data_IF_122416054006
#
_entry.id   IF_122416054006
#
_cell.length_a   1.000
_cell.length_b   1.000
_cell.length_c   1.000
_cell.angle_alpha   90.00
_cell.angle_beta   90.00
_cell.angle_gamma   90.00
#
_symmetry.space_group_name_H-M   'P 1'
#
loop_
_entity.id
_entity.type
_entity.pdbx_description
1 polymer ?
#
# COMPACT_ATOMS: atom_id res chain seq x y z
N UNK A 1 4.57 1.32 18.85
CA UNK A 1 5.20 0.07 18.04
C UNK A 1 4.05 -0.98 17.17
N UNK A 2 4.18 -0.85 15.95
CA UNK A 2 3.09 -1.71 15.26
C UNK A 2 3.49 -3.33 15.28
N UNK A 3 2.59 -3.84 15.72
CA UNK A 3 2.29 -5.34 15.57
C UNK A 3 2.67 -6.15 14.03
N UNK A 4 3.93 -7.14 14.05
CA UNK A 4 3.82 -7.59 13.00
C UNK A 4 2.50 -8.27 12.07
N UNK A 5 2.52 -7.85 11.05
CA UNK A 5 1.02 -8.94 10.28
C UNK A 5 1.20 -10.05 10.30
N UNK A 6 1.44 -10.31 11.85
CA UNK A 6 1.15 -11.59 11.37
C UNK A 6 -0.64 -12.77 11.32
N UNK A 7 -1.30 -12.41 11.42
CA UNK A 7 -2.61 -12.95 10.91
C UNK A 7 -3.39 -12.66 9.62
N UNK A 8 -3.86 -13.18 8.93
CA UNK A 8 -4.49 -13.05 7.49
C UNK A 8 -5.94 -12.43 8.11
N UNK A 9 -6.48 -12.20 7.32
CA UNK A 9 -7.94 -11.84 7.15
C UNK A 9 -8.71 -12.82 6.64
N UNK A 10 -8.21 -14.08 7.79
CA UNK A 10 -9.14 -15.49 7.28
C UNK A 10 -10.58 -15.56 7.02
N UNK A 11 -11.04 -16.23 6.65
CA UNK A 11 -12.32 -16.21 6.20
C UNK A 11 -12.98 -17.51 5.70
N UNK A 12 -12.15 -18.64 6.26
CA UNK A 12 -11.99 -19.68 6.39
C UNK A 12 -13.46 -20.32 6.68
N UNK A 13 -14.18 -19.39 7.84
CA UNK A 13 -15.71 -19.84 8.18
C UNK A 13 -16.73 -19.61 7.41
N UNK A 14 -16.03 -18.60 6.31
CA UNK A 14 -17.06 -18.07 5.17
C UNK A 14 -17.32 -18.78 3.80
N UNK A 15 -16.03 -19.71 3.91
CA UNK A 15 -16.16 -20.72 2.61
C UNK A 15 -16.66 -20.14 2.10
N UNK A 16 -16.94 -21.12 0.61
CA UNK A 16 -17.58 -20.80 -0.78
C UNK A 16 -18.19 -19.38 -1.06
N UNK A 17 -19.10 -18.80 0.13
CA UNK A 17 -19.58 -17.58 0.06
C UNK A 17 -18.39 -16.27 0.06
N UNK A 18 -17.29 -16.74 0.47
CA UNK A 18 -16.87 -15.09 1.13
C UNK A 18 -15.83 -14.94 -0.16
N UNK A 19 -15.21 -15.40 -0.69
CA UNK A 19 -14.89 -14.78 -1.90
C UNK A 19 -15.72 -14.03 -3.01
N UNK A 20 -17.10 -14.31 -2.71
CA UNK A 20 -18.19 -13.61 -3.89
C UNK A 20 -17.98 -12.24 -3.02
N UNK A 21 -18.21 -12.57 -2.19
CA UNK A 21 -18.48 -11.06 -1.14
C UNK A 21 -17.61 -10.43 -0.51
N UNK A 22 -16.15 -10.87 -0.21
CA UNK A 22 -15.86 -10.62 0.12
C UNK A 22 -14.28 -9.42 0.08
N UNK A 23 -15.33 -8.41 -0.04
CA UNK A 23 -14.14 -7.00 -0.50
C UNK A 23 -13.16 -6.63 0.91
N UNK A 24 -11.79 -6.46 0.40
CA UNK A 24 -11.23 -6.03 1.73
C UNK A 24 -10.65 -5.05 1.32
N UNK A 25 -10.64 -3.33 2.07
CA UNK A 25 -10.85 -2.25 2.19
C UNK A 25 -9.58 -2.10 3.07
N UNK A 26 -8.77 -1.24 2.08
CA UNK A 26 -7.48 -0.74 2.35
C UNK A 26 -7.15 1.00 2.20
N UNK A 27 -6.42 1.48 3.79
CA UNK A 27 -6.07 2.37 3.18
C UNK A 27 -4.32 2.84 3.94
N UNK A 28 -4.00 3.45 3.02
CA UNK A 28 -2.31 3.52 2.94
C UNK A 28 -2.14 5.06 3.28
N UNK A 29 -0.86 5.19 3.81
CA UNK A 29 -0.34 6.36 4.11
C UNK A 29 1.39 6.71 3.80
N UNK A 30 1.76 7.01 3.85
CA UNK A 30 3.37 7.29 3.90
C UNK A 30 3.70 8.71 4.46
N UNK A 31 4.89 8.49 5.62
CA UNK A 31 5.64 9.71 5.88
C UNK A 31 6.84 9.67 6.56
N UNK A 32 7.53 10.64 5.77
CA UNK A 32 8.79 11.05 5.74
C UNK A 32 9.65 12.33 6.73
N UNK A 33 10.12 12.15 7.55
CA UNK A 33 10.77 13.76 8.16
C UNK A 33 12.38 13.92 7.37
N UNK A 34 12.05 14.96 6.98
CA UNK A 34 13.28 14.85 5.74
C UNK A 34 13.08 14.09 4.52
N UNK A 35 13.23 14.58 2.93
CA UNK A 35 13.07 13.88 2.00
C UNK A 35 14.46 13.89 1.50
N UNK A 36 15.36 13.21 1.59
CA UNK A 36 15.32 11.95 2.17
C UNK A 36 15.18 12.32 3.93
N UNK A 37 14.90 10.76 4.20
CA UNK A 37 15.16 10.89 6.33
C UNK A 37 14.71 9.58 6.53
N UNK A 38 14.26 9.91 8.15
CA UNK A 38 13.43 8.68 8.49
C UNK A 38 11.96 8.71 7.81
N UNK A 39 11.38 7.42 7.63
CA UNK A 39 10.11 7.30 7.26
C UNK A 39 9.49 6.72 7.57
N UNK A 40 8.13 6.66 7.62
CA UNK A 40 7.01 5.30 8.01
C UNK A 40 5.89 5.29 7.46
N UNK A 41 5.27 4.17 7.33
CA UNK A 41 4.22 3.38 6.31
C UNK A 41 3.20 3.07 7.41
N UNK A 42 1.92 3.24 7.36
CA UNK A 42 1.01 2.49 7.33
C UNK A 42 0.09 2.22 7.07
N UNK A 43 -0.77 1.03 7.12
CA UNK A 43 -1.75 0.45 6.27
C UNK A 43 -2.68 -0.05 7.10
N UNK A 44 -4.09 0.20 6.97
CA UNK A 44 -5.54 -0.21 8.06
C UNK A 44 -6.14 -0.85 7.10
N UNK A 45 -6.27 -2.65 6.91
CA UNK A 45 -6.93 -3.55 6.34
C UNK A 45 -8.48 -3.72 6.84
N UNK A 46 -9.64 -3.44 6.43
CA UNK A 46 -11.05 -3.88 6.89
C UNK A 46 -11.96 -4.87 6.06
N UNK A 47 -12.21 -6.03 6.47
CA UNK A 47 -12.64 -6.89 6.30
C UNK A 47 -14.35 -7.38 7.14
N UNK A 48 -15.37 -7.02 6.18
CA UNK A 48 -16.34 -6.86 7.05
C UNK A 48 -16.10 -6.12 8.72
N UNK A 49 -16.41 -6.73 9.60
CA UNK A 49 -16.44 -5.90 11.36
C UNK A 49 -14.73 -6.50 11.89
N UNK A 50 -13.70 -6.89 10.86
CA UNK A 50 -12.62 -7.29 11.38
C UNK A 50 -11.44 -6.40 10.67
N UNK A 51 -10.52 -5.79 11.86
CA UNK A 51 -10.24 -5.15 11.08
C UNK A 51 -8.32 -4.97 11.32
N UNK A 52 -7.48 -4.56 11.03
CA UNK A 52 -5.78 -5.05 11.10
C UNK A 52 -5.05 -3.99 10.56
N UNK A 53 -4.28 -3.78 11.47
CA UNK A 53 -2.83 -2.61 11.43
C UNK A 53 -1.97 -2.97 11.30
N UNK A 54 -1.31 -2.07 10.27
CA UNK A 54 0.28 -2.53 10.25
C UNK A 54 0.90 -1.38 9.62
N UNK A 55 2.28 -1.22 10.38
CA UNK A 55 2.85 0.18 10.31
C UNK A 55 4.63 -0.45 10.25
N UNK A 56 5.76 0.14 9.66
CA UNK A 56 7.09 0.13 9.92
C UNK A 56 7.70 1.75 9.13
N UNK A 57 8.80 1.31 9.53
CA UNK A 57 9.36 2.32 8.96
C UNK A 57 11.25 2.35 8.41
N UNK A 58 11.58 3.24 8.15
CA UNK A 58 13.02 3.00 7.71
C UNK A 58 13.78 4.31 8.07
N UNK A 59 15.21 3.80 8.59
CA UNK A 59 15.52 5.22 9.09
C UNK A 59 16.56 6.27 7.94
N UNK A 60 16.00 5.76 6.68
CA UNK A 60 16.50 6.41 5.45
C UNK A 60 15.81 6.33 3.97
N UNK A 61 14.72 6.56 3.79
CA UNK A 61 13.86 6.96 2.98
C UNK A 61 13.31 7.95 2.37
N UNK A 62 12.15 7.89 1.31
CA UNK A 62 11.66 9.04 1.19
C UNK A 62 10.22 8.55 1.37
N UNK A 63 9.73 10.32 1.05
CA UNK A 63 7.81 9.69 1.04
C UNK A 63 7.24 8.93 0.24
N UNK A 64 7.46 9.16 -1.02
CA UNK A 64 7.60 8.32 -2.28
C UNK A 64 7.59 6.81 -1.58
N UNK A 65 8.73 6.41 -1.68
CA UNK A 65 8.81 4.50 -1.26
C UNK A 65 7.95 4.47 0.06
N UNK A 66 7.62 5.33 0.89
CA UNK A 66 7.08 4.73 1.71
C UNK A 66 5.65 4.42 1.52
N UNK A 67 5.16 5.50 0.81
CA UNK A 67 3.68 5.48 -0.25
C UNK A 67 3.81 4.50 -0.53
N UNK A 68 4.42 3.70 -1.80
CA UNK A 68 4.72 2.58 -1.88
C UNK A 68 4.47 1.29 -1.26
N UNK A 69 5.44 1.32 -0.35
CA UNK A 69 5.57 0.24 0.70
C UNK A 69 4.47 0.02 1.80
N UNK A 70 3.81 0.81 1.86
CA UNK A 70 2.52 1.07 2.53
C UNK A 70 1.18 0.16 1.71
N UNK A 71 1.08 0.52 0.09
CA UNK A 71 0.52 -0.51 -0.68
C UNK A 71 0.97 -1.88 -0.55
N UNK A 72 2.55 -2.29 -0.88
CA UNK A 72 2.66 -3.47 -1.17
C UNK A 72 2.92 -4.11 0.55
N UNK A 73 2.98 -3.73 1.44
CA UNK A 73 3.03 -4.15 2.67
C UNK A 73 1.79 -4.73 2.74
N UNK A 74 0.51 -3.94 2.81
CA UNK A 74 -1.04 -4.55 3.06
C UNK A 74 -1.20 -5.58 2.31
N UNK A 75 -0.88 -5.40 0.89
CA UNK A 75 -1.27 -6.79 0.31
C UNK A 75 -0.39 -7.95 0.18
N UNK A 76 0.70 -7.50 0.24
CA UNK A 76 1.90 -9.38 0.64
C UNK A 76 0.59 -9.86 2.20
N UNK A 77 0.22 -8.81 2.99
CA UNK A 77 -0.33 -9.23 3.94
C UNK A 77 -1.52 -10.32 3.84
N UNK A 78 -2.13 -10.20 2.36
CA UNK A 78 -2.99 -11.03 2.23
C UNK A 78 -2.61 -12.23 1.27
N UNK A 79 -3.41 -13.85 2.04
CA UNK A 79 -2.57 -14.79 2.07
C UNK A 79 -3.46 -15.60 0.88
N UNK A 80 -4.39 -14.97 0.37
CA UNK A 80 -5.20 -15.80 -1.09
C UNK A 80 -5.46 -14.42 -1.81
N UNK A 81 -5.98 -14.69 -3.25
CA UNK A 81 -6.33 -14.04 -3.92
C UNK A 81 -8.22 -13.29 -3.20
N UNK A 82 -7.86 -11.43 -3.50
CA UNK A 82 -9.13 -11.16 -2.99
C UNK A 82 -9.34 -9.89 -4.10
N UNK A 83 -11.02 -9.85 -3.70
CA UNK A 83 -10.95 -8.64 -4.38
C UNK A 83 -10.48 -7.41 -3.21
N UNK A 84 -10.19 -6.28 -4.24
CA UNK A 84 -9.51 -5.32 -2.69
C UNK A 84 -9.75 -3.76 -3.27
N UNK A 85 -9.72 -3.11 -2.36
CA UNK A 85 -10.02 -1.64 -2.75
C UNK A 85 -9.37 -0.90 -1.44
N UNK A 86 -8.34 -0.26 -2.75
CA UNK A 86 -7.02 0.82 -1.88
C UNK A 86 -7.42 1.92 -1.95
N UNK A 87 -7.62 2.66 -0.78
CA UNK A 87 -7.36 4.19 -0.51
C UNK A 87 -6.33 4.83 -0.79
N UNK A 88 -5.61 5.91 -1.30
CA UNK A 88 -5.05 6.65 -0.74
C UNK A 88 -5.00 8.11 -1.32
N UNK A 89 -4.00 9.02 -1.01
CA UNK A 89 -3.60 10.57 -1.29
C UNK A 89 -2.77 10.57 -1.89
N UNK A 90 -1.96 9.54 -2.24
CA UNK A 90 -0.52 9.41 -2.83
C UNK A 90 -1.03 9.88 -3.87
N UNK A 91 -0.14 11.27 -5.08
CA UNK A 91 -0.11 11.63 -6.36
C UNK A 91 0.85 10.66 -7.10
N UNK A 92 2.12 9.91 -6.22
CA UNK A 92 2.76 9.50 -6.72
C UNK A 92 2.20 8.21 -7.14
N UNK A 93 1.82 7.31 -6.43
CA UNK A 93 1.22 6.37 -6.60
C UNK A 93 0.39 5.94 -7.80
N UNK A 94 -0.85 7.18 -8.11
CA UNK A 94 -1.84 7.47 -8.83
C UNK A 94 -1.24 7.53 -9.99
N UNK A 95 -0.21 8.26 -10.24
CA UNK A 95 0.56 8.60 -11.10
C UNK A 95 1.15 7.45 -12.12
N UNK A 96 1.59 6.70 -11.10
CA UNK A 96 2.14 5.69 -11.14
C UNK A 96 1.71 4.84 -11.75
N UNK A 97 0.34 3.94 -11.35
CA UNK A 97 -0.40 2.92 -11.79
C UNK A 97 -1.17 3.35 -12.87
N UNK A 98 -1.79 4.67 -13.12
CA UNK A 98 -2.70 5.26 -14.11
C UNK A 98 -1.76 5.46 -15.61
N UNK A 99 -0.54 5.58 -15.46
CA UNK A 99 0.23 6.24 -16.46
C UNK A 99 1.71 5.58 -16.78
N UNK A 100 2.48 5.68 -15.58
CA UNK A 100 4.26 5.58 -16.01
C UNK A 100 4.35 4.08 -16.01
N UNK A 101 3.62 3.15 -15.12
CA UNK A 101 3.90 1.65 -14.85
C UNK A 101 4.05 1.53 -16.43
N UNK A 102 2.90 1.47 -17.16
CA UNK A 102 2.58 0.86 -18.45
C UNK A 102 3.85 0.67 -19.72
N UNK A 103 4.29 2.48 -19.70
CA UNK A 103 5.67 2.31 -20.40
C UNK A 103 6.69 1.99 -19.57
N UNK A 104 6.47 2.03 -18.65
CA UNK A 104 8.07 1.37 -17.82
C UNK A 104 7.98 -0.58 -17.93
N UNK A 105 6.70 -1.00 -18.30
CA UNK A 105 6.74 -2.81 -19.00
C UNK A 105 7.14 -3.04 -19.74
N UNK A 106 6.87 -1.70 -20.77
CA UNK A 106 7.22 -2.11 -22.45
C UNK A 106 8.88 -1.82 -22.51
N UNK A 107 9.27 -1.01 -21.50
CA UNK A 107 10.74 -0.46 -21.90
C UNK A 107 11.90 -0.93 -20.96
N UNK A 108 11.01 -2.30 -20.27
CA UNK A 108 12.12 -3.35 -19.21
C UNK A 108 11.82 -2.26 -17.91
N UNK A 109 11.30 -1.33 -17.65
CA UNK A 109 11.89 -0.57 -16.27
C UNK A 109 12.49 0.39 -16.42
N UNK A 110 13.17 0.90 -17.43
CA UNK A 110 13.73 1.79 -18.03
C UNK A 110 13.27 3.33 -18.12
N UNK A 111 13.93 4.34 -18.40
CA UNK A 111 13.28 5.67 -18.54
C UNK A 111 13.94 5.68 -19.90
N UNK A 112 13.37 6.74 -20.67
CA UNK A 112 13.62 7.38 -21.73
C UNK A 112 15.08 7.15 -22.40
N UNK A 113 16.07 7.78 -21.19
CA UNK A 113 17.27 7.78 -20.94
C UNK A 113 17.93 6.53 -20.92
N UNK A 114 16.69 5.26 -20.56
CA UNK A 114 17.57 4.22 -20.32
C UNK A 114 18.85 4.10 -19.07
N UNK A 115 18.02 4.70 -18.02
CA UNK A 115 18.63 4.80 -16.66
C UNK A 115 17.81 3.79 -16.34
N UNK A 116 17.21 3.28 -14.78
CA UNK A 116 16.62 2.53 -14.34
C UNK A 116 15.25 3.49 -13.47
N UNK A 117 13.97 2.98 -13.35
CA UNK A 117 13.03 3.71 -13.29
C UNK A 117 13.29 3.90 -11.95
N UNK A 118 13.17 4.89 -10.77
CA UNK A 118 13.40 5.54 -9.82
C UNK A 118 12.35 4.48 -9.04
N UNK A 119 13.09 3.90 -7.81
CA UNK A 119 12.27 3.06 -6.88
C UNK A 119 11.62 1.58 -7.51
N UNK A 120 12.26 1.58 -9.03
CA UNK A 120 11.77 0.03 -9.87
C UNK A 120 11.63 -0.86 -9.25
N UNK A 121 12.28 -1.12 -8.18
CA UNK A 121 12.03 -2.44 -7.19
C UNK A 121 10.86 -3.04 -6.91
N UNK A 122 10.38 -1.69 -6.36
CA UNK A 122 8.83 -1.17 -5.11
C UNK A 122 7.94 -1.53 -6.34
N UNK A 123 7.87 -0.32 -7.41
CA UNK A 123 6.77 -1.06 -8.23
C UNK A 123 6.72 -2.16 -9.29
N UNK A 124 7.85 -2.88 -9.04
CA UNK A 124 7.48 -4.30 -9.78
C UNK A 124 7.20 -5.16 -8.74
N UNK A 125 7.25 -4.92 -7.47
CA UNK A 125 6.39 -5.66 -6.49
C UNK A 125 5.06 -5.30 -6.38
N UNK A 126 4.70 -4.03 -6.06
CA UNK A 126 3.35 -3.72 -6.21
C UNK A 126 2.42 -4.52 -7.51
N UNK A 127 3.42 -4.15 -9.24
CA UNK A 127 2.63 -4.92 -10.17
C UNK A 127 2.76 -6.32 -9.76
N UNK A 128 3.41 -6.90 -9.65
CA UNK A 128 3.28 -8.54 -9.11
C UNK A 128 2.34 -8.56 -8.54
N UNK A 129 1.78 -8.02 -7.28
CA UNK A 129 0.69 -7.88 -5.79
C UNK A 129 -0.24 -7.93 -6.62
N UNK A 130 -0.24 -6.47 -7.13
CA UNK A 130 -1.61 -6.16 -7.54
C UNK A 130 -2.48 -7.21 -8.81
N UNK A 131 -1.23 -7.69 -9.37
CA UNK A 131 -2.09 -9.08 -10.50
C UNK A 131 -2.49 -9.93 -9.70
N UNK A 132 -1.91 -10.11 -8.25
CA UNK A 132 -2.49 -11.02 -7.60
C UNK A 132 -3.96 -11.33 -7.08
N UNK A 133 -4.42 -9.89 -7.26
CA UNK A 133 -5.67 -9.66 -6.53
C UNK A 133 -6.64 -8.68 -7.47
N UNK A 134 -7.71 -8.77 -7.36
CA UNK A 134 -8.98 -8.10 -7.99
C UNK A 134 -8.73 -6.55 -7.58
N UNK A 135 -8.15 -5.30 -7.93
CA UNK A 135 -7.93 -4.18 -7.13
C UNK A 135 -8.52 -3.08 -7.62
N UNK A 136 -9.41 -2.20 -6.58
CA UNK A 136 -9.96 -1.16 -7.01
C UNK A 136 -9.20 -0.36 -6.65
N UNK A 137 -9.04 0.93 -6.83
CA UNK A 137 -8.33 2.12 -6.34
C UNK A 137 -8.92 3.16 -6.48
N UNK A 138 -8.79 3.80 -4.94
CA UNK A 138 -9.71 5.41 -5.33
C UNK A 138 -8.83 6.19 -4.67
N UNK A 139 -8.56 7.28 -5.49
CA UNK A 139 -7.74 8.43 -5.00
C UNK A 139 -8.57 9.65 -4.15
N UNK A 140 -7.93 9.89 -2.74
CA UNK A 140 -8.73 10.65 -2.01
C UNK A 140 -8.09 12.03 -2.16
N UNK A 141 -8.41 12.79 -1.52
CA UNK A 141 -7.72 14.32 -1.26
C UNK A 141 -7.69 14.34 -0.11
N UNK A 142 -5.98 13.95 -0.15
CA UNK A 142 -5.70 14.21 1.07
C UNK A 142 -5.93 14.28 3.02
N UNK A 143 -6.33 14.73 3.69
CA UNK A 143 -7.12 14.13 4.98
C UNK A 143 -8.18 14.92 5.24
N UNK A 144 -9.61 14.59 3.92
CA UNK A 144 -10.85 14.93 4.12
C UNK A 144 -11.57 14.69 5.23
N UNK A 145 -11.06 14.59 6.32
CA UNK A 145 -12.18 13.32 7.03
C UNK A 145 -12.57 12.25 6.90
N UNK A 146 -11.55 11.62 6.43
CA UNK A 146 -11.55 10.08 5.78
C UNK A 146 -11.66 9.40 7.13
N UNK A 147 -11.99 9.04 7.62
CA UNK A 147 -11.49 8.14 8.76
C UNK A 147 -10.44 6.96 8.82
N UNK A 148 -10.32 6.33 7.39
CA UNK A 148 -9.48 5.51 7.19
C UNK A 148 -8.50 5.59 6.95
N UNK A 149 -8.27 7.25 6.41
CA UNK A 149 -7.10 7.66 6.29
C UNK A 149 -6.47 8.37 7.02
N UNK A 150 -7.07 8.92 7.87
CA UNK A 150 -6.87 9.52 9.45
C UNK A 150 -6.13 8.53 10.30
N UNK A 151 -6.65 7.19 10.15
CA UNK A 151 -5.83 6.29 10.67
C UNK A 151 -4.59 5.38 10.40
N UNK A 152 -4.35 5.93 9.15
CA UNK A 152 -3.18 5.10 8.32
C UNK A 152 -2.68 6.42 8.37
N UNK A 153 -2.87 7.42 8.72
CA UNK A 153 -1.53 8.52 8.42
C UNK A 153 -0.77 8.48 10.15
N UNK A 154 -2.07 8.28 10.77
CA UNK A 154 -1.52 8.07 12.10
C UNK A 154 -0.65 6.34 12.23
N UNK A 155 -0.87 5.90 11.49
CA UNK A 155 0.19 4.60 11.72
C UNK A 155 1.35 4.91 10.94
N UNK A 156 1.40 5.66 10.05
CA UNK A 156 2.68 5.86 9.37
C UNK A 156 3.51 6.93 10.02
N UNK A 157 2.86 7.95 10.70
CA UNK A 157 3.64 8.45 11.44
C UNK A 157 4.35 7.81 12.87
N UNK A 158 3.66 6.80 13.45
CA UNK A 158 3.92 5.60 14.23
C UNK A 158 5.05 4.85 13.65
N UNK A 159 5.13 4.75 12.36
CA UNK A 159 6.33 3.92 12.04
C UNK A 159 7.75 4.39 11.91
N UNK A 160 7.28 6.01 11.79
CA UNK A 160 8.58 6.74 11.86
C UNK A 160 9.47 6.58 13.13
N UNK A 161 9.02 6.64 13.85
CA UNK A 161 9.37 6.20 15.29
C UNK A 161 9.62 5.08 15.47
N UNK A 162 9.48 4.24 15.03
CA UNK A 162 9.66 2.77 15.54
C UNK A 162 11.24 2.12 13.98
N UNK A 163 11.09 2.96 13.02
CA UNK A 163 12.25 2.77 12.11
C UNK A 163 13.67 3.03 12.58
#
# INVERSE_FOLDING_TARGET
>A
MCAPGTYALDDRKSGRGAQMTGLVTIYTDGACKGNPGPGGWGALLVFRDREKELCGGEPATTNNRMELTAVIRALESLKRECAVAIYTDSQYVKNGIQTWIHAWKKNGWKTADRKPVKNAELWRELDALAARHTVEWHWVKGHNGHPGNDRADALANRGVTSG
#
